data_IF_221900740554
#
_entry.id   IF_221900740554
#
_cell.length_a   1.000
_cell.length_b   1.000
_cell.length_c   1.000
_cell.angle_alpha   90.00
_cell.angle_beta   90.00
_cell.angle_gamma   90.00
#
_symmetry.space_group_name_H-M   'P 1'
#
loop_
_entity.id
_entity.type
_entity.pdbx_description
1 polymer ?
#
# COMPACT_ATOMS: atom_id res chain seq x y z
N UNK A 1 16.23 -11.37 -9.13
CA UNK A 1 14.61 -12.02 -9.68
C UNK A 1 13.77 -10.88 -9.61
N UNK A 2 13.34 -10.73 -10.75
CA UNK A 2 12.22 -9.64 -10.43
C UNK A 2 11.06 -9.66 -9.57
N UNK A 3 10.43 -9.00 -8.59
CA UNK A 3 9.31 -9.20 -8.13
C UNK A 3 8.37 -8.95 -8.66
N UNK A 4 7.03 -8.97 -8.72
CA UNK A 4 5.69 -8.94 -8.80
C UNK A 4 5.34 -7.49 -8.78
N UNK A 5 4.18 -6.76 -9.02
CA UNK A 5 3.55 -5.51 -8.58
C UNK A 5 2.43 -6.21 -7.61
N UNK A 6 1.99 -6.06 -6.73
CA UNK A 6 0.74 -6.47 -6.42
C UNK A 6 -0.31 -5.01 -6.20
N UNK A 7 -1.33 -5.31 -6.59
CA UNK A 7 -2.62 -4.58 -6.08
C UNK A 7 -3.22 -5.07 -5.03
N UNK A 8 -3.65 -4.61 -4.03
CA UNK A 8 -4.40 -4.85 -2.90
C UNK A 8 -5.59 -4.29 -2.74
N UNK A 9 -6.91 -4.52 -2.38
CA UNK A 9 -8.10 -4.03 -1.84
C UNK A 9 -8.05 -3.94 -0.65
N UNK A 10 -7.67 -3.17 0.28
CA UNK A 10 -7.29 -2.71 1.59
C UNK A 10 -8.61 -2.91 2.26
N UNK A 11 -10.04 -2.55 1.82
CA UNK A 11 -11.34 -2.77 2.15
C UNK A 11 -11.45 -1.99 3.62
N UNK A 12 -11.83 -1.92 4.77
CA UNK A 12 -12.14 -1.72 5.92
C UNK A 12 -10.95 -1.60 6.51
N UNK A 13 -10.45 -0.02 7.46
CA UNK A 13 -9.78 -0.88 8.83
C UNK A 13 -9.91 -2.10 9.57
N UNK A 14 -11.25 -2.20 9.67
CA UNK A 14 -11.71 -3.73 10.13
C UNK A 14 -11.46 -5.02 9.55
N UNK A 15 -10.23 -4.80 8.47
CA UNK A 15 -9.32 -5.88 8.02
C UNK A 15 -8.77 -6.65 8.65
N UNK A 16 -7.88 -5.08 9.49
CA UNK A 16 -7.29 -5.83 10.69
C UNK A 16 -7.50 -7.04 11.41
N UNK A 17 -8.82 -6.60 12.03
CA UNK A 17 -9.17 -7.50 13.33
C UNK A 17 -10.42 -8.73 12.38
N UNK A 18 -10.66 -8.25 11.48
CA UNK A 18 -11.82 -9.26 10.98
C UNK A 18 -11.10 -9.93 9.52
N UNK A 19 -10.18 -10.74 9.52
CA UNK A 19 -9.43 -10.76 8.15
C UNK A 19 -10.12 -11.55 6.85
N UNK A 20 -10.93 -12.07 6.91
CA UNK A 20 -12.39 -12.70 6.33
C UNK A 20 -11.21 -13.58 5.13
N UNK A 21 -11.82 -13.50 3.86
CA UNK A 21 -10.79 -14.18 2.92
C UNK A 21 -9.68 -13.48 2.62
N UNK A 22 -9.71 -12.23 2.44
CA UNK A 22 -8.40 -11.15 2.29
C UNK A 22 -7.14 -11.27 2.86
N UNK A 23 -7.39 -11.43 4.61
CA UNK A 23 -6.37 -11.51 5.46
C UNK A 23 -5.55 -13.17 5.02
N UNK A 24 -5.56 -14.07 5.19
CA UNK A 24 -5.26 -15.55 4.39
C UNK A 24 -4.67 -15.38 3.29
N UNK A 25 -5.48 -15.39 2.17
CA UNK A 25 -4.96 -14.89 0.75
C UNK A 25 -3.90 -14.05 0.92
N UNK A 26 -3.58 -12.89 1.36
CA UNK A 26 -2.52 -12.34 1.46
C UNK A 26 -1.00 -12.62 2.19
N UNK A 27 -1.62 -13.34 3.46
CA UNK A 27 -0.84 -14.23 3.88
C UNK A 27 -0.42 -15.38 3.10
N UNK A 28 -1.06 -16.25 2.60
CA UNK A 28 -0.58 -17.28 1.57
C UNK A 28 0.38 -17.14 0.43
N UNK A 29 -0.24 -15.63 -0.12
CA UNK A 29 0.18 -14.71 -1.44
C UNK A 29 1.87 -14.53 -1.13
N UNK A 30 2.58 -13.79 -0.12
CA UNK A 30 3.63 -13.33 0.47
C UNK A 30 4.48 -14.95 0.99
N UNK A 31 3.83 -16.57 1.65
CA UNK A 31 4.50 -17.57 1.48
C UNK A 31 5.02 -18.14 0.27
N UNK A 32 4.13 -17.90 -0.72
CA UNK A 32 4.03 -18.45 -1.62
C UNK A 32 5.62 -17.73 -2.45
N UNK A 33 6.10 -16.39 -2.62
CA UNK A 33 7.30 -16.19 -2.92
C UNK A 33 8.27 -16.44 -2.34
N UNK A 34 8.33 -17.53 -1.63
CA UNK A 34 9.13 -18.16 -0.44
C UNK A 34 10.55 -17.72 -0.51
N UNK A 35 10.58 -15.91 -0.65
CA UNK A 35 11.36 -15.16 0.27
C UNK A 35 10.63 -13.60 0.73
N UNK A 36 11.91 -12.45 1.01
CA UNK A 36 11.09 -11.16 1.45
C UNK A 36 12.11 -10.47 0.29
N UNK A 37 11.30 -9.30 0.21
CA UNK A 37 12.04 -8.50 -0.62
C UNK A 37 12.72 -7.28 0.48
N UNK A 38 13.79 -7.10 -0.98
CA UNK A 38 14.76 -5.83 0.49
C UNK A 38 13.75 -4.16 0.80
N UNK A 39 13.13 -4.24 -0.02
CA UNK A 39 12.00 -3.57 0.86
C UNK A 39 10.86 -3.12 0.18
N UNK A 40 9.62 -2.87 0.47
CA UNK A 40 8.61 -2.58 -0.31
C UNK A 40 8.32 -1.00 -0.21
N UNK A 41 7.65 -0.61 -1.12
CA UNK A 41 7.59 0.45 -1.72
C UNK A 41 5.68 0.39 -1.53
N UNK A 42 5.17 1.15 -0.87
CA UNK A 42 3.21 1.35 -1.08
C UNK A 42 3.09 2.26 -1.54
N UNK A 43 1.77 2.56 -2.23
CA UNK A 43 1.14 3.71 -2.28
C UNK A 43 -0.20 3.18 -2.21
N UNK A 44 -0.76 3.87 -1.58
CA UNK A 44 -2.41 4.69 -1.03
C UNK A 44 -3.01 5.56 -1.22
N UNK A 45 -4.42 5.81 -1.59
CA UNK A 45 -5.12 6.49 -1.74
C UNK A 45 -5.74 7.66 -0.07
N UNK A 46 -4.97 7.14 0.76
CA UNK A 46 -5.34 7.73 2.01
C UNK A 46 -3.93 8.92 2.56
N UNK A 47 -3.05 8.63 1.52
CA UNK A 47 -1.83 10.08 1.11
C UNK A 47 -2.53 11.04 -0.30
N UNK A 48 -3.14 11.68 -0.68
CA UNK A 48 -2.97 12.44 -1.40
C UNK A 48 -2.76 13.87 -1.02
N UNK A 49 -1.86 14.40 -2.54
CA UNK A 49 -1.91 16.27 -2.02
C UNK A 49 -1.38 16.55 -3.15
N UNK A 50 -0.95 17.70 -2.97
CA UNK A 50 -0.60 18.83 -4.25
C UNK A 50 1.25 18.67 -4.67
N UNK A 51 1.30 17.45 -5.78
CA UNK A 51 3.09 16.91 -5.63
C UNK A 51 2.81 15.64 -4.96
N UNK A 52 4.11 14.64 -5.26
CA UNK A 52 4.24 13.84 -4.69
C UNK A 52 4.85 14.06 -3.51
N UNK A 53 4.82 12.80 -2.72
CA UNK A 53 5.97 12.93 -1.17
C UNK A 53 6.17 11.65 -1.05
N UNK A 54 7.34 10.93 -0.11
CA UNK A 54 8.14 9.96 0.07
C UNK A 54 8.00 10.13 1.65
N UNK A 55 7.16 9.00 2.35
CA UNK A 55 7.92 9.56 3.86
C UNK A 55 9.35 8.33 3.97
N UNK A 56 9.81 9.03 4.58
CA UNK A 56 11.59 9.38 5.28
C UNK A 56 11.67 8.93 6.32
N UNK A 57 10.46 8.54 7.39
CA UNK A 57 10.94 7.87 8.89
C UNK A 57 11.87 6.74 8.80
N UNK A 58 12.85 6.68 9.76
CA UNK A 58 13.91 5.62 10.08
C UNK A 58 12.85 4.60 11.28
N UNK A 59 11.70 4.64 11.38
CA UNK A 59 10.79 3.94 11.88
C UNK A 59 9.77 4.51 11.62
N UNK A 60 8.61 3.43 11.15
CA UNK A 60 7.29 3.57 10.53
C UNK A 60 6.36 3.47 11.90
N UNK A 61 5.43 3.71 11.94
CA UNK A 61 4.38 3.99 12.96
C UNK A 61 3.09 3.62 11.82
N UNK A 62 2.11 2.83 12.61
CA UNK A 62 0.58 3.25 12.32
C UNK A 62 -0.19 4.10 13.01
N UNK A 63 -0.83 4.75 11.33
CA UNK A 63 -2.05 5.85 11.39
C UNK A 63 -3.48 5.14 11.42
N UNK A 64 -3.70 5.59 12.63
CA UNK A 64 -5.17 5.31 12.72
C UNK A 64 -5.80 6.56 11.94
N UNK A 65 -6.21 6.56 10.62
CA UNK A 65 -6.51 7.64 10.40
C UNK A 65 -7.97 7.58 9.94
N UNK A 66 -9.22 7.18 10.78
CA UNK A 66 -10.33 6.48 10.83
C UNK A 66 -10.66 6.88 12.26
N UNK A 67 -11.97 6.94 12.26
CA UNK A 67 -13.31 6.99 13.26
C UNK A 67 -14.24 6.55 13.20
N UNK A 68 -14.18 6.03 14.55
CA UNK A 68 -16.11 5.43 14.69
C UNK A 68 -15.81 3.41 14.53
N UNK A 69 -14.58 3.13 14.79
CA UNK A 69 -14.51 1.62 14.66
C UNK A 69 -13.77 1.21 16.61
N UNK A 70 -14.12 0.13 16.53
CA UNK A 70 -14.04 -0.69 18.01
C UNK A 70 -13.04 -0.38 18.23
N UNK A 71 -12.66 -0.23 19.96
CA UNK A 71 -11.49 0.48 20.74
C UNK A 71 -10.25 -0.67 20.33
N UNK A 72 -10.22 -1.60 19.65
CA UNK A 72 -9.05 -3.10 19.53
C UNK A 72 -8.55 -2.53 18.62
N UNK A 73 -8.93 -2.05 17.26
CA UNK A 73 -8.39 -1.10 16.32
C UNK A 73 -6.85 -0.23 16.93
N UNK A 74 -7.25 0.62 17.66
CA UNK A 74 -6.52 1.67 17.69
C UNK A 74 -5.69 1.17 18.92
N UNK A 75 -5.55 0.30 19.32
CA UNK A 75 -4.29 -0.36 19.79
C UNK A 75 -3.35 -1.36 18.66
N UNK A 76 -3.82 -1.37 17.81
CA UNK A 76 -3.10 -2.23 16.46
C UNK A 76 -1.44 -1.37 16.21
N UNK A 77 -0.42 -2.30 16.61
CA UNK A 77 0.83 -1.36 15.89
C UNK A 77 1.55 -2.13 14.40
N UNK A 78 2.24 -1.40 13.82
CA UNK A 78 2.81 -2.08 12.40
C UNK A 78 4.38 -0.93 12.76
N UNK A 79 5.11 -1.32 13.33
CA UNK A 79 6.12 -0.67 13.60
C UNK A 79 7.59 -0.86 12.57
N UNK A 80 7.24 -1.12 11.24
CA UNK A 80 8.33 -1.59 10.43
C UNK A 80 9.77 -0.95 10.40
N UNK A 81 10.67 -0.99 9.92
CA UNK A 81 11.77 -0.16 9.46
C UNK A 81 11.41 1.07 8.45
N UNK A 82 12.25 1.74 8.53
CA UNK A 82 11.54 2.85 7.09
C UNK A 82 13.03 2.39 6.79
N UNK A 83 13.11 3.12 5.31
CA UNK A 83 14.33 2.75 4.45
C UNK A 83 14.58 4.84 3.83
N UNK A 84 15.11 5.38 4.39
CA UNK A 84 15.94 6.55 3.66
C UNK A 84 16.66 6.52 2.33
N UNK A 85 17.21 5.23 2.33
CA UNK A 85 18.05 4.87 1.30
C UNK A 85 17.24 4.23 -0.18
N UNK A 86 16.08 3.60 0.12
CA UNK A 86 15.17 3.36 -1.05
C UNK A 86 13.83 4.51 -0.99
N UNK A 87 13.75 5.57 -0.24
CA UNK A 87 13.21 6.80 -0.21
C UNK A 87 14.23 7.76 -1.31
N UNK A 88 15.19 8.27 -1.13
CA UNK A 88 16.17 8.14 -2.30
C UNK A 88 16.49 7.94 -3.69
N UNK A 89 16.44 6.46 -3.42
CA UNK A 89 16.47 5.16 -4.94
C UNK A 89 15.16 6.45 -6.18
N UNK A 90 13.58 5.59 -5.09
CA UNK A 90 12.64 6.30 -5.35
C UNK A 90 12.77 7.36 -6.19
N UNK A 91 13.01 8.34 -5.52
CA UNK A 91 13.11 10.25 -5.93
C UNK A 91 14.25 10.19 -6.72
N UNK A 92 15.17 9.70 -7.25
CA UNK A 92 16.05 9.50 -8.31
C UNK A 92 15.40 8.96 -9.79
N UNK A 93 14.92 7.56 -9.68
CA UNK A 93 14.06 6.99 -10.73
C UNK A 93 12.52 7.95 -10.93
N UNK A 94 12.23 9.11 -10.48
CA UNK A 94 11.00 9.70 -10.58
C UNK A 94 11.86 11.28 -11.19
N UNK A 95 12.75 11.58 -10.62
CA UNK A 95 13.75 12.69 -11.16
C UNK A 95 14.15 12.59 -12.54
N UNK A 96 14.76 11.28 -13.16
CA UNK A 96 15.27 10.84 -14.22
C UNK A 96 13.91 10.51 -15.23
N UNK A 97 12.94 10.62 -14.56
CA UNK A 97 11.41 10.80 -15.47
C UNK A 97 11.28 12.22 -15.34
N UNK A 98 11.31 13.21 -15.02
CA UNK A 98 11.04 14.50 -14.68
C UNK A 98 10.31 14.96 -14.10
N UNK A 99 9.78 13.65 -12.89
CA UNK A 99 8.82 14.01 -11.64
C UNK A 99 9.49 14.32 -10.59
N UNK A 100 9.19 15.35 -9.80
CA UNK A 100 9.44 15.99 -9.05
C UNK A 100 8.98 14.86 -7.64
N UNK A 101 9.21 14.32 -6.59
CA UNK A 101 8.91 13.95 -5.26
C UNK A 101 9.60 14.73 -4.34
N UNK A 102 8.72 15.48 -3.05
CA UNK A 102 9.15 15.78 -1.98
C UNK A 102 9.51 14.49 -0.86
N UNK A 103 9.92 14.83 0.07
CA UNK A 103 10.69 13.73 1.57
C UNK A 103 9.74 14.17 2.71
N UNK A 104 9.24 13.65 3.41
CA UNK A 104 7.77 13.27 4.58
C UNK A 104 8.50 13.07 5.86
N UNK A 105 9.50 13.40 6.73
CA UNK A 105 10.02 12.46 7.55
C UNK A 105 9.19 12.37 8.88
N UNK A 106 8.00 12.81 8.52
CA UNK A 106 6.98 12.48 9.69
C UNK A 106 6.04 11.70 9.36
N UNK A 107 5.44 11.82 8.17
CA UNK A 107 4.31 10.72 7.47
C UNK A 107 4.50 9.37 8.51
N UNK A 108 3.36 9.22 8.87
CA UNK A 108 3.24 7.66 9.46
C UNK A 108 2.61 6.98 8.31
N UNK A 109 2.33 5.75 8.33
CA UNK A 109 1.59 4.49 7.44
C UNK A 109 0.42 4.86 7.89
N UNK A 110 -0.68 5.22 6.93
CA UNK A 110 -2.10 5.42 6.90
C UNK A 110 -2.47 3.75 7.10
N UNK A 111 -3.89 2.77 7.06
CA UNK A 111 -4.65 2.09 7.15
C UNK A 111 -4.46 1.18 5.84
N UNK A 112 -4.51 2.15 4.85
CA UNK A 112 -4.76 1.53 3.62
C UNK A 112 -3.25 0.85 3.29
N UNK A 113 -2.01 1.28 3.88
CA UNK A 113 -0.62 0.76 3.90
C UNK A 113 -0.35 -0.85 5.18
N UNK A 114 -0.55 -0.13 6.42
CA UNK A 114 -0.09 -0.92 7.41
C UNK A 114 -1.13 -2.17 7.72
N UNK A 115 -2.66 -2.21 7.44
CA UNK A 115 -3.65 -3.09 7.67
C UNK A 115 -3.11 -4.19 6.52
N UNK A 116 -3.20 -3.96 4.79
CA UNK A 116 -2.61 -5.25 4.52
C UNK A 116 -1.04 -5.83 4.50
N UNK A 117 -0.24 -5.16 5.13
CA UNK A 117 1.13 -5.25 5.37
C UNK A 117 0.93 -6.25 6.53
N UNK A 118 0.20 -5.72 7.72
CA UNK A 118 0.12 -6.86 8.71
C UNK A 118 0.18 -8.43 8.49
N UNK A 119 -0.67 -8.68 6.73
CA UNK A 119 -0.54 -9.86 6.73
C UNK A 119 0.46 -10.28 5.71
N UNK A 120 0.38 -9.37 5.04
CA UNK A 120 1.74 -9.81 4.38
C UNK A 120 3.54 -9.84 4.84
N UNK A 121 3.54 -9.25 5.58
CA UNK A 121 4.86 -9.26 6.19
C UNK A 121 4.72 -9.60 8.02
N UNK A 122 4.01 -9.78 8.47
CA UNK A 122 3.69 -10.16 9.74
C UNK A 122 4.84 -9.80 11.05
N UNK A 123 5.78 -10.11 10.87
CA UNK A 123 7.15 -9.96 11.43
C UNK A 123 7.90 -8.48 11.06
N UNK A 124 7.44 -7.51 10.78
CA UNK A 124 7.56 -6.17 11.00
C UNK A 124 9.15 -6.18 10.29
N UNK A 125 9.91 -6.64 9.75
CA UNK A 125 10.79 -6.57 9.46
C UNK A 125 11.61 -6.15 8.26
N UNK A 126 10.94 -6.04 7.37
CA UNK A 126 11.26 -5.68 5.68
C UNK A 126 10.86 -3.95 5.94
N UNK A 127 12.20 -3.08 5.26
CA UNK A 127 11.83 -1.89 5.58
C UNK A 127 10.77 -1.72 4.62
N UNK A 128 10.03 -0.30 4.92
CA UNK A 128 8.37 0.04 4.03
C UNK A 128 9.07 1.64 3.84
N UNK A 129 8.26 2.00 2.67
CA UNK A 129 8.45 3.37 2.18
C UNK A 129 7.25 3.70 1.92
N UNK A 130 6.57 4.53 2.23
CA UNK A 130 4.91 4.89 1.53
C UNK A 130 5.33 6.15 0.47
N UNK A 131 4.86 6.35 -0.83
CA UNK A 131 4.69 7.23 -2.02
C UNK A 131 3.15 8.07 -1.71
N UNK A 132 2.94 9.26 -1.55
CA UNK A 132 1.47 9.99 -1.93
C UNK A 132 1.23 9.80 -3.61
N UNK A 133 0.26 10.07 -3.42
CA UNK A 133 -0.51 10.60 -4.61
C UNK A 133 -0.94 11.94 -5.11
N UNK A 134 -0.77 12.17 -6.22
CA UNK A 134 -0.85 13.77 -6.29
C UNK A 134 -2.39 13.69 -7.42
N UNK A 135 -2.89 14.71 -6.85
CA UNK A 135 -4.14 15.16 -7.27
C UNK A 135 -4.30 15.79 -8.44
N UNK A 136 -3.16 16.50 -8.92
CA UNK A 136 -3.47 16.95 -9.98
C UNK A 136 -3.03 16.07 -11.30
N UNK A 137 -2.72 14.71 -10.95
CA UNK A 137 -2.21 14.46 -12.31
C UNK A 137 -3.39 13.34 -12.84
N UNK A 138 -3.49 12.88 -13.57
CA UNK A 138 -4.56 12.30 -14.75
C UNK A 138 -4.26 11.04 -14.76
N UNK A 139 -5.10 9.95 -15.00
CA UNK A 139 -4.87 8.43 -15.37
C UNK A 139 -3.26 8.14 -15.82
N UNK A 140 -3.48 8.97 -16.83
CA UNK A 140 -2.30 8.64 -17.67
C UNK A 140 -0.97 8.89 -16.75
N UNK A 141 -0.80 9.81 -16.53
CA UNK A 141 0.11 10.51 -15.82
C UNK A 141 0.85 10.04 -14.54
N UNK A 142 -0.63 8.99 -13.79
CA UNK A 142 -0.19 8.57 -12.71
C UNK A 142 0.16 6.67 -13.30
N UNK A 143 -0.39 6.39 -14.62
CA UNK A 143 0.47 5.27 -15.65
C UNK A 143 2.14 5.34 -15.91
N UNK A 144 2.33 6.56 -16.13
CA UNK A 144 3.52 7.18 -16.35
C UNK A 144 4.50 7.17 -15.13
N UNK A 145 3.72 7.50 -13.81
CA UNK A 145 4.22 7.44 -12.99
C UNK A 145 4.88 5.77 -12.17
N UNK A 146 3.82 4.90 -12.50
CA UNK A 146 4.30 3.35 -12.53
C UNK A 146 5.25 2.83 -13.28
N UNK A 147 5.51 3.16 -14.59
CA UNK A 147 6.57 3.16 -15.40
C UNK A 147 8.04 3.68 -15.05
N UNK A 148 7.46 4.75 -14.82
CA UNK A 148 9.19 5.18 -13.65
C UNK A 148 9.51 4.41 -12.57
N UNK A 149 8.76 3.81 -12.18
CA UNK A 149 9.15 2.91 -10.50
C UNK A 149 9.12 1.71 -11.39
N UNK A 150 9.11 1.24 -12.24
CA UNK A 150 9.06 -0.61 -12.64
C UNK A 150 11.01 -0.64 -12.43
N UNK A 151 11.72 -0.07 -12.75
CA UNK A 151 13.07 -0.78 -11.87
C UNK A 151 13.38 -0.98 -10.98
N UNK A 152 12.72 -0.80 -9.97
CA UNK A 152 12.73 -0.79 -8.60
C UNK A 152 12.75 -2.93 -8.30
N UNK A 153 11.63 -3.16 -9.56
CA UNK A 153 11.24 -4.44 -9.33
C UNK A 153 12.50 -5.41 -9.17
N UNK A 154 13.74 -4.96 -10.25
CA UNK A 154 14.65 -5.17 -10.34
C UNK A 154 16.03 -5.16 -9.46
N UNK A 155 15.76 -4.22 -8.46
CA UNK A 155 16.26 -4.00 -7.13
C UNK A 155 15.90 -4.97 -6.22
N UNK A 156 15.19 -5.79 -6.14
CA UNK A 156 14.35 -6.57 -5.19
C UNK A 156 13.21 -5.95 -3.90
N UNK A 157 12.64 -5.10 -4.70
CA UNK A 157 11.90 -3.94 -4.08
C UNK A 157 10.32 -4.67 -4.65
N UNK A 158 9.77 -4.85 -3.47
CA UNK A 158 8.38 -5.05 -3.91
C UNK A 158 7.38 -3.52 -4.16
N UNK A 159 6.59 -3.73 -5.06
CA UNK A 159 5.73 -2.37 -5.26
C UNK A 159 4.35 -2.82 -4.80
N UNK A 160 3.59 -2.32 -4.04
CA UNK A 160 2.06 -1.97 -3.93
C UNK A 160 1.62 -1.02 -3.95
N UNK A 161 0.14 -1.41 -5.08
CA UNK A 161 -0.77 -0.38 -5.23
C UNK A 161 -1.26 -0.67 -4.20
N UNK A 162 -2.26 0.13 -2.91
CA UNK A 162 -3.02 -0.13 -2.20
C UNK A 162 -4.44 0.31 -2.32
N UNK A 163 -5.94 -0.31 -2.56
CA UNK A 163 -6.70 0.51 -3.15
C UNK A 163 -7.99 0.32 -2.44
N UNK A 164 -8.62 0.22 -3.90
CA UNK A 164 -10.12 -0.39 -3.78
C UNK A 164 -10.61 -0.74 -5.43
N UNK A 165 -10.79 -2.06 -5.90
CA UNK A 165 -11.36 -1.60 -7.37
C UNK A 165 -12.77 -0.97 -7.40
N UNK A 166 -13.34 -1.29 -6.39
CA UNK A 166 -14.70 -0.01 -6.46
C UNK A 166 -15.18 0.73 -4.81
N UNK A 167 -15.57 1.27 -4.94
CA UNK A 167 -15.75 2.35 -3.55
C UNK A 167 -17.10 2.58 -3.44
N UNK A 168 -17.92 1.72 -3.65
CA UNK A 168 -19.43 2.29 -3.22
C UNK A 168 -19.90 1.30 -1.87
N UNK A 169 -20.08 2.62 -1.23
CA UNK A 169 -20.22 2.74 0.77
C UNK A 169 -21.73 1.92 0.73
N UNK A 170 -22.40 1.93 -0.25
CA UNK A 170 -23.73 1.20 -0.06
C UNK A 170 -23.82 -0.60 0.11
N UNK A 171 -22.63 -0.63 -0.41
CA UNK A 171 -22.17 -2.43 -0.36
C UNK A 171 -21.84 -2.52 0.94
N UNK A 172 -20.96 -1.77 1.38
CA UNK A 172 -20.39 -2.33 2.82
C UNK A 172 -20.99 -2.84 4.32
N UNK A 173 -22.17 -3.01 4.21
CA UNK A 173 -23.41 -3.59 5.08
C UNK A 173 -23.37 -4.83 4.50
N UNK A 174 -22.89 -5.08 3.23
CA UNK A 174 -23.46 -6.65 3.32
C UNK A 174 -22.56 -7.81 4.01
N UNK A 175 -23.05 -9.46 3.57
CA UNK A 175 -22.31 -9.87 4.67
C UNK A 175 -21.37 -10.09 3.88
N UNK A 176 -20.03 -10.76 4.39
CA UNK A 176 -18.83 -11.36 4.14
C UNK A 176 -18.88 -12.62 2.82
N UNK A 177 -19.47 -13.26 3.07
CA UNK A 177 -19.98 -14.16 2.05
C UNK A 177 -20.91 -13.90 1.25
N UNK A 178 -21.32 -12.62 0.61
CA UNK A 178 -22.41 -12.27 -0.35
C UNK A 178 -21.56 -12.63 -1.38
N UNK A 179 -22.39 -12.75 -2.74
CA UNK A 179 -21.75 -12.99 -3.63
C UNK A 179 -21.30 -11.68 -4.15
N UNK A 180 -20.30 -11.72 -4.71
CA UNK A 180 -20.09 -10.64 -5.95
C UNK A 180 -20.66 -9.77 -6.93
N UNK A 181 -21.09 -8.37 -6.87
CA UNK A 181 -21.75 -7.66 -7.33
C UNK A 181 -21.68 -7.79 -8.61
N UNK A 182 -22.33 -7.78 -9.94
CA UNK A 182 -22.34 -8.26 -10.84
C UNK A 182 -21.29 -7.60 -11.86
N UNK A 183 -20.90 -6.47 -11.42
CA UNK A 183 -20.07 -5.37 -12.04
C UNK A 183 -18.97 -5.17 -11.82
N UNK A 184 -18.70 -5.84 -11.07
CA UNK A 184 -17.33 -6.90 -10.66
C UNK A 184 -16.08 -8.35 -11.47
N UNK A 185 -18.03 -8.83 -11.44
CA UNK A 185 -17.34 -9.96 -13.20
C UNK A 185 -16.57 -9.18 -13.93
N UNK A 186 -16.78 -7.78 -14.39
CA UNK A 186 -16.49 -7.29 -15.70
C UNK A 186 -14.57 -7.23 -15.48
N UNK A 187 -14.06 -7.14 -14.00
CA UNK A 187 -12.88 -6.48 -13.70
C UNK A 187 -11.97 -8.57 -13.36
N UNK A 188 -12.70 -9.31 -13.99
CA UNK A 188 -12.31 -10.91 -13.87
C UNK A 188 -11.52 -11.12 -15.17
N UNK A 189 -12.04 -10.72 -16.41
CA UNK A 189 -11.83 -10.59 -17.61
C UNK A 189 -9.99 -10.62 -17.96
#
# INVERSE_FOLDING_TARGET
MRWPTLFVSHGSPMLAVEPGLTGPALAAWSQAQGRKPRGILVVSPHWMGQGLALSTRDQQVAWHDFGGFPPELYTLQYAAPGSPELAARVQSLLAESGIAADRDPRRPLDHGAWVPLRYLYPDVDVPVVQLSLDMGRDAAAQFELGRALAPLRDEDILIIGSGSLTHNLRHVRMPQDAPPVPYLSLIHI
#
